data_IF_502353927445
#
_entry.id   IF_502353927445
#
_cell.length_a   1.000
_cell.length_b   1.000
_cell.length_c   1.000
_cell.angle_alpha   90.00
_cell.angle_beta   90.00
_cell.angle_gamma   90.00
#
_symmetry.space_group_name_H-M   'P 1'
#
loop_
_entity.id
_entity.type
_entity.pdbx_description
1 polymer ?
#
# COMPACT_ATOMS: atom_id res chain seq x y z
N UNK A 1 17.25 -2.28 -39.75
CA UNK A 1 16.49 -1.45 -39.35
C UNK A 1 16.12 -1.76 -38.29
N UNK A 2 15.75 -0.61 -37.49
CA UNK A 2 14.86 -0.45 -36.06
C UNK A 2 13.62 -1.20 -36.17
N UNK A 3 13.51 -2.10 -35.51
CA UNK A 3 11.88 -2.68 -35.22
C UNK A 3 10.82 -1.34 -34.36
N UNK A 4 10.24 -1.45 -35.22
CA UNK A 4 8.94 -0.07 -34.92
C UNK A 4 8.12 -0.86 -33.96
N UNK A 5 8.38 -0.67 -32.83
CA UNK A 5 7.29 -1.40 -31.38
C UNK A 5 6.04 -0.39 -31.50
N UNK A 6 5.09 -0.96 -32.47
CA UNK A 6 3.96 -0.08 -32.65
C UNK A 6 3.14 0.00 -31.06
N UNK A 7 3.50 1.11 -30.45
CA UNK A 7 2.44 1.67 -29.11
C UNK A 7 0.95 1.49 -29.88
N UNK A 8 0.15 0.88 -30.34
CA UNK A 8 -1.01 0.98 -30.18
C UNK A 8 -1.53 -0.16 -29.81
N UNK A 9 -2.11 0.00 -28.05
CA UNK A 9 -3.57 -1.22 -28.07
C UNK A 9 -4.41 -0.18 -28.95
N UNK A 10 -5.26 -0.97 -29.67
CA UNK A 10 -6.21 -1.09 -29.99
C UNK A 10 -6.97 -1.64 -29.92
N UNK A 11 -7.91 -1.00 -28.89
CA UNK A 11 -9.04 -1.89 -28.67
C UNK A 11 -10.79 -1.25 -29.15
N UNK A 12 -11.21 -2.32 -29.60
CA UNK A 12 -12.69 -2.36 -29.81
C UNK A 12 -13.97 -1.95 -28.86
N UNK A 13 -13.49 -2.02 -27.64
CA UNK A 13 -14.08 -1.31 -26.19
C UNK A 13 -14.11 0.15 -26.86
N UNK A 14 -15.11 0.89 -27.21
CA UNK A 14 -14.66 2.65 -27.16
C UNK A 14 -15.12 2.98 -25.58
N UNK A 15 -14.53 4.57 -26.00
CA UNK A 15 -14.66 5.23 -24.45
C UNK A 15 -15.94 4.68 -23.70
N UNK A 16 -16.10 4.05 -22.22
CA UNK A 16 -17.16 3.83 -21.97
C UNK A 16 -17.68 5.40 -20.74
N UNK A 17 -18.66 6.10 -20.71
CA UNK A 17 -18.66 6.92 -19.89
C UNK A 17 -18.24 6.00 -17.95
N UNK A 18 -17.13 6.05 -17.80
CA UNK A 18 -16.85 5.50 -16.25
C UNK A 18 -17.27 6.61 -15.52
N UNK A 19 -17.74 6.75 -14.81
CA UNK A 19 -18.58 7.98 -13.47
C UNK A 19 -17.05 7.57 -12.55
N UNK A 20 -16.95 9.16 -11.99
CA UNK A 20 -15.92 9.23 -11.09
C UNK A 20 -14.38 9.06 -10.82
N UNK A 21 -14.10 9.16 -12.15
CA UNK A 21 -12.54 8.92 -12.62
C UNK A 21 -11.91 9.68 -11.43
N UNK A 22 -11.99 10.21 -11.18
CA UNK A 22 -11.45 11.17 -9.29
C UNK A 22 -11.25 10.52 -8.34
N UNK A 23 -12.11 9.40 -8.07
CA UNK A 23 -12.42 8.35 -7.19
C UNK A 23 -11.80 7.07 -7.36
N UNK A 24 -11.14 6.90 -8.72
CA UNK A 24 -10.33 5.87 -9.19
C UNK A 24 -8.45 6.05 -9.17
N UNK A 25 -7.67 5.34 -8.33
CA UNK A 25 -6.40 5.01 -8.30
C UNK A 25 -6.34 4.14 -9.38
N UNK A 26 -4.69 3.51 -9.32
CA UNK A 26 -3.83 2.52 -10.01
C UNK A 26 -2.99 2.05 -8.59
N UNK A 27 -3.29 0.88 -8.73
CA UNK A 27 -2.30 -0.32 -7.39
C UNK A 27 -0.64 -0.36 -8.38
N UNK A 28 0.04 0.15 -8.09
CA UNK A 28 1.51 0.18 -8.49
C UNK A 28 2.73 -1.46 -7.81
N UNK A 29 2.32 -2.26 -8.39
CA UNK A 29 2.95 -3.71 -8.19
C UNK A 29 4.05 -3.61 -7.76
N UNK A 30 4.89 -4.51 -7.24
CA UNK A 30 6.54 -4.57 -6.98
C UNK A 30 6.87 -4.85 -8.08
N UNK A 31 7.02 -5.37 -9.69
CA UNK A 31 7.30 -5.53 -10.67
C UNK A 31 7.42 -3.85 -11.69
N UNK A 32 6.49 -3.77 -11.35
CA UNK A 32 6.27 -2.10 -12.24
C UNK A 32 7.31 -0.99 -11.43
N UNK A 33 7.38 -1.07 -10.55
CA UNK A 33 7.95 -0.06 -9.32
C UNK A 33 9.61 -0.34 -9.54
N UNK A 34 10.03 -1.68 -9.64
CA UNK A 34 11.23 -2.44 -9.93
C UNK A 34 11.99 -2.45 -11.35
N UNK A 35 10.81 -2.41 -12.13
CA UNK A 35 11.53 -2.32 -13.50
C UNK A 35 11.20 -1.44 -14.37
N UNK A 36 10.14 -0.66 -14.21
CA UNK A 36 9.38 0.26 -14.81
C UNK A 36 8.81 1.35 -14.45
N UNK A 37 9.13 1.94 -13.64
CA UNK A 37 8.63 2.79 -12.47
C UNK A 37 8.48 4.15 -13.02
N UNK A 38 8.95 5.11 -14.31
CA UNK A 38 8.38 5.50 -15.17
C UNK A 38 7.13 5.20 -16.40
N UNK A 39 6.94 4.28 -15.93
CA UNK A 39 6.02 3.56 -16.79
C UNK A 39 4.55 3.47 -16.96
N UNK A 40 3.90 4.33 -15.39
CA UNK A 40 2.95 4.42 -14.98
C UNK A 40 1.49 4.91 -15.58
N UNK A 41 0.69 4.61 -16.35
CA UNK A 41 -0.49 5.49 -17.26
C UNK A 41 -0.84 6.49 -16.40
N UNK A 42 -0.61 7.30 -17.36
CA UNK A 42 -0.76 9.09 -16.86
C UNK A 42 -2.29 9.30 -17.12
N UNK A 43 -3.14 8.49 -18.34
CA UNK A 43 -4.30 8.92 -18.43
C UNK A 43 -5.01 6.93 -18.34
N UNK A 44 -6.59 7.28 -17.55
CA UNK A 44 -7.18 5.83 -17.56
C UNK A 44 -7.40 5.45 -19.12
N UNK A 45 -7.12 4.24 -19.29
CA UNK A 45 -7.78 3.33 -20.38
C UNK A 45 -9.25 3.79 -21.22
N UNK A 46 -9.37 4.11 -22.31
CA UNK A 46 -10.64 4.21 -22.29
C UNK A 46 -12.15 4.88 -21.82
N UNK A 47 -11.38 6.65 -21.31
CA UNK A 47 -11.19 7.33 -20.35
C UNK A 47 -10.65 8.47 -20.91
N UNK A 48 -10.04 9.19 -21.26
CA UNK A 48 -9.54 10.28 -21.73
C UNK A 48 -9.69 10.84 -20.18
N UNK A 49 -9.30 10.20 -19.17
CA UNK A 49 -9.36 11.35 -17.41
C UNK A 49 -7.81 11.03 -17.24
N UNK A 50 -7.21 11.99 -16.30
CA UNK A 50 -6.05 11.78 -15.70
C UNK A 50 -6.19 10.54 -14.38
N UNK A 51 -4.93 9.70 -14.50
CA UNK A 51 -4.71 8.54 -13.18
C UNK A 51 -3.95 9.75 -12.13
N UNK A 52 -4.95 10.24 -10.70
CA UNK A 52 -4.47 10.97 -10.03
C UNK A 52 -3.86 10.37 -8.77
N UNK A 53 -4.75 8.80 -8.64
CA UNK A 53 -4.38 8.31 -7.28
C UNK A 53 -3.41 6.73 -7.39
N UNK A 54 -2.40 6.37 -6.95
CA UNK A 54 -1.75 5.47 -6.42
C UNK A 54 -1.79 4.58 -5.34
N UNK A 55 -1.71 3.37 -5.73
CA UNK A 55 -1.61 2.91 -4.30
C UNK A 55 -0.19 1.63 -4.60
N UNK A 56 0.84 1.76 -3.35
CA UNK A 56 2.01 1.13 -3.37
C UNK A 56 1.51 -0.04 -2.29
N UNK A 57 2.23 -1.31 -2.23
CA UNK A 57 1.59 -1.81 -1.52
C UNK A 57 3.54 -1.92 -0.45
N UNK A 58 4.12 -1.22 -0.68
CA UNK A 58 5.50 -0.69 -0.02
C UNK A 58 6.25 0.52 -0.85
N UNK A 59 7.30 0.88 -0.40
CA UNK A 59 7.98 2.01 -1.15
C UNK A 59 9.34 1.47 -1.63
N UNK A 60 10.38 0.44 -1.34
CA UNK A 60 11.05 -0.55 -1.56
C UNK A 60 11.28 -1.35 -1.21
N UNK A 61 11.90 -2.89 -1.31
CA UNK A 61 12.49 -3.38 -0.54
C UNK A 61 14.40 -3.62 -0.90
N UNK A 62 14.47 -4.05 0.78
CA UNK A 62 15.77 -4.40 0.55
C UNK A 62 17.12 -5.59 -0.45
N UNK A 63 15.86 -6.10 -0.78
CA UNK A 63 16.87 -7.24 -1.66
C UNK A 63 16.68 -6.83 -3.05
N UNK A 64 15.84 -5.87 -3.52
CA UNK A 64 15.55 -5.49 -5.00
C UNK A 64 17.08 -5.94 -5.76
N UNK A 65 17.85 -4.69 -5.34
CA UNK A 65 19.18 -4.59 -5.80
C UNK A 65 20.00 -5.47 -6.28
N UNK A 66 19.48 -7.10 -5.43
CA UNK A 66 20.25 -8.27 -5.68
C UNK A 66 20.07 -8.76 -7.66
N UNK A 67 18.66 -8.05 -7.81
CA UNK A 67 18.58 -8.50 -9.74
C UNK A 67 19.10 -7.36 -10.57
N UNK A 68 20.18 -7.40 -10.99
CA UNK A 68 20.72 -6.18 -12.06
C UNK A 68 20.16 -5.32 -12.63
N UNK A 69 18.80 -6.40 -13.04
CA UNK A 69 17.74 -5.74 -13.66
C UNK A 69 16.85 -4.38 -13.96
N UNK A 70 16.70 -4.58 -11.98
CA UNK A 70 16.26 -3.43 -10.94
C UNK A 70 16.39 -2.31 -11.16
N UNK A 71 16.06 -1.52 -11.66
CA UNK A 71 16.44 0.10 -11.48
C UNK A 71 17.04 0.64 -10.17
N UNK A 72 17.76 1.85 -9.80
CA UNK A 72 17.78 1.88 -8.48
C UNK A 72 16.64 2.60 -7.76
N UNK A 73 16.87 2.49 -6.62
CA UNK A 73 15.64 2.83 -5.66
C UNK A 73 15.73 4.42 -5.89
N UNK A 74 16.78 5.14 -6.36
CA UNK A 74 16.54 6.74 -6.35
C UNK A 74 15.86 7.04 -7.82
N UNK A 75 16.28 6.20 -8.89
CA UNK A 75 15.58 6.36 -9.90
C UNK A 75 14.33 5.73 -9.37
N UNK A 76 13.73 4.61 -9.16
CA UNK A 76 12.32 4.68 -9.00
C UNK A 76 11.36 5.62 -8.54
N UNK A 77 11.81 6.22 -7.41
CA UNK A 77 11.46 7.27 -6.60
C UNK A 77 11.33 8.62 -7.61
N UNK A 78 12.16 8.68 -8.15
CA UNK A 78 12.28 9.98 -9.03
C UNK A 78 11.18 10.31 -10.03
N UNK A 79 11.14 9.06 -10.82
CA UNK A 79 10.25 8.48 -11.76
C UNK A 79 8.35 8.69 -10.88
N UNK A 80 8.52 7.82 -9.75
CA UNK A 80 7.17 7.75 -9.24
C UNK A 80 6.72 9.55 -8.55
N UNK A 81 8.05 9.98 -8.48
CA UNK A 81 7.77 11.71 -7.83
C UNK A 81 6.86 12.54 -9.03
N UNK A 82 7.60 12.23 -10.29
CA UNK A 82 7.54 13.31 -10.98
C UNK A 82 6.19 12.76 -11.41
N UNK A 83 5.65 11.21 -11.61
CA UNK A 83 4.28 10.91 -12.38
C UNK A 83 3.59 11.63 -11.50
N UNK A 84 3.65 11.98 -10.23
CA UNK A 84 2.95 12.45 -8.79
C UNK A 84 2.58 14.07 -8.94
N UNK A 85 3.91 14.25 -9.32
CA UNK A 85 3.31 15.95 -9.36
C UNK A 85 3.23 16.24 -10.62
N UNK A 86 3.08 16.09 -11.73
CA UNK A 86 3.18 16.10 -12.82
C UNK A 86 1.36 15.82 -13.00
N UNK A 87 0.61 15.25 -12.54
CA UNK A 87 -0.84 14.75 -12.53
C UNK A 87 -1.44 15.05 -11.26
N UNK A 88 -0.51 15.95 -10.49
CA UNK A 88 -1.26 16.35 -9.25
C UNK A 88 -1.92 15.37 -8.71
N UNK A 89 -1.41 14.58 -8.33
CA UNK A 89 -1.51 13.42 -8.07
C UNK A 89 -0.95 12.56 -6.45
N UNK A 90 -2.24 11.97 -5.42
CA UNK A 90 -1.19 11.43 -4.43
C UNK A 90 -1.32 9.97 -4.54
N UNK A 91 -0.29 9.32 -3.44
CA UNK A 91 -0.29 8.11 -2.83
C UNK A 91 -0.59 7.38 -2.00
N UNK A 92 -1.51 6.26 -1.61
CA UNK A 92 -1.70 5.51 -0.84
C UNK A 92 -0.11 4.68 -0.10
N UNK A 93 0.46 4.52 0.75
CA UNK A 93 1.69 4.22 0.81
C UNK A 93 1.40 2.94 2.09
N UNK A 94 1.68 1.93 1.36
CA UNK A 94 1.90 0.56 2.06
C UNK A 94 2.59 0.23 3.01
N UNK A 95 2.90 -0.18 3.83
CA UNK A 95 3.88 -0.69 4.87
C UNK A 95 3.27 -2.09 5.52
N UNK A 96 4.67 -3.26 4.93
CA UNK A 96 4.39 -4.33 5.47
C UNK A 96 4.33 -4.52 7.38
N UNK A 97 3.31 -5.58 7.97
CA UNK A 97 2.97 -6.29 9.17
C UNK A 97 3.19 -7.42 8.62
N UNK A 98 3.66 -8.29 9.12
CA UNK A 98 4.40 -9.89 9.09
C UNK A 98 5.40 -10.57 10.20
N UNK A 99 5.36 -11.47 10.18
CA UNK A 99 6.09 -12.37 10.95
C UNK A 99 7.72 -12.11 10.85
N UNK A 100 8.09 -11.41 10.15
CA UNK A 100 9.38 -10.59 9.53
C UNK A 100 9.77 -9.00 10.22
N UNK A 101 11.33 -9.37 10.63
CA UNK A 101 11.97 -8.21 11.54
C UNK A 101 12.13 -7.24 10.12
N UNK A 102 12.26 -7.30 9.16
CA UNK A 102 12.69 -6.47 7.75
C UNK A 102 11.39 -5.47 7.35
N UNK A 103 10.31 -5.97 7.89
CA UNK A 103 9.36 -4.72 7.88
C UNK A 103 9.83 -3.16 8.49
N UNK A 104 10.74 -3.27 9.53
CA UNK A 104 11.17 -2.25 9.94
C UNK A 104 11.97 -1.89 9.55
N UNK A 105 12.40 -2.07 8.33
CA UNK A 105 13.72 -1.32 6.89
C UNK A 105 12.65 -0.74 6.34
N UNK A 106 11.63 -1.92 5.87
CA UNK A 106 10.80 -1.47 5.10
C UNK A 106 10.11 -0.37 5.72
N UNK A 107 9.67 -0.05 6.38
CA UNK A 107 8.93 1.09 6.70
C UNK A 107 10.47 2.48 7.02
N UNK A 108 11.25 2.14 6.86
CA UNK A 108 12.12 3.30 7.07
C UNK A 108 12.11 3.81 5.27
N UNK A 109 11.82 3.35 4.47
CA UNK A 109 12.10 3.14 3.38
C UNK A 109 10.56 4.21 2.57
N UNK A 110 9.53 3.80 3.46
CA UNK A 110 8.40 4.30 3.71
C UNK A 110 8.31 5.76 3.71
N UNK A 111 8.97 6.03 4.75
CA UNK A 111 9.17 7.53 6.01
C UNK A 111 10.27 8.14 4.85
N UNK A 112 11.41 7.79 3.99
CA UNK A 112 12.11 8.19 3.15
C UNK A 112 11.44 9.05 2.29
N UNK A 113 10.83 7.88 1.39
CA UNK A 113 9.94 8.32 0.43
C UNK A 113 9.10 9.47 0.30
N UNK A 114 8.38 9.20 1.20
CA UNK A 114 7.05 10.34 2.16
C UNK A 114 7.99 11.49 2.20
N UNK A 115 9.18 11.51 3.15
CA UNK A 115 9.67 13.07 2.72
C UNK A 115 10.35 13.63 1.46
N UNK A 116 10.43 13.08 0.74
CA UNK A 116 10.46 13.15 -0.60
C UNK A 116 9.57 13.92 -1.37
N UNK A 117 8.67 13.10 -1.10
CA UNK A 117 7.08 13.55 -1.64
C UNK A 117 6.43 14.74 -1.25
N UNK A 118 6.73 15.10 0.02
CA UNK A 118 6.18 15.86 0.35
C UNK A 118 4.03 15.18 1.26
N UNK A 119 3.99 15.97 2.23
CA UNK A 119 2.91 15.52 2.29
C UNK A 119 1.06 15.77 1.78
N UNK A 120 1.43 17.06 0.58
CA UNK A 120 0.66 17.36 -0.46
C UNK A 120 0.42 16.12 -0.83
N UNK A 121 1.12 15.01 -1.27
CA UNK A 121 1.35 14.03 -2.33
C UNK A 121 1.17 12.39 -1.65
N UNK A 122 0.41 12.78 -0.48
CA UNK A 122 0.34 11.38 0.34
C UNK A 122 -0.95 11.40 0.84
N UNK A 123 -1.58 10.33 0.07
CA UNK A 123 -3.29 9.86 0.71
C UNK A 123 -3.69 9.34 1.43
N UNK A 124 -2.85 8.54 1.85
CA UNK A 124 -2.93 7.46 3.43
C UNK A 124 -2.14 7.07 3.45
N UNK A 125 -1.78 6.13 4.99
CA UNK A 125 -0.85 5.42 5.04
C UNK A 125 -1.73 3.98 5.60
N UNK A 126 -1.25 2.88 4.78
CA UNK A 126 -1.70 1.80 4.66
C UNK A 126 -0.90 0.48 5.79
N UNK A 127 -1.81 0.49 6.93
CA UNK A 127 -0.38 -0.45 8.02
C UNK A 127 -1.03 -1.98 7.55
N UNK A 128 0.35 -2.52 6.89
CA UNK A 128 -0.63 -4.09 6.88
C UNK A 128 -1.07 -4.27 5.30
N UNK A 129 -0.59 -5.46 4.63
CA UNK A 129 -1.85 -5.60 3.67
C UNK A 129 -2.04 -7.28 3.80
N UNK A 130 -3.36 -7.37 3.30
CA UNK A 130 -4.20 -7.80 4.01
C UNK A 130 -3.76 -9.24 4.93
N UNK A 131 -3.09 -8.91 5.72
CA UNK A 131 -3.33 -9.01 7.33
C UNK A 131 -4.35 -10.00 8.05
N UNK A 132 -5.44 -10.01 7.62
CA UNK A 132 -6.30 -10.82 8.04
C UNK A 132 -5.73 -12.24 7.22
N UNK A 133 -5.33 -12.28 6.12
CA UNK A 133 -4.64 -13.60 5.78
C UNK A 133 -3.25 -14.05 6.24
N UNK A 134 -2.64 -13.35 6.73
CA UNK A 134 -1.83 -14.00 7.32
C UNK A 134 -1.65 -15.25 8.02
N UNK A 135 -2.15 -16.01 8.62
CA UNK A 135 -2.60 -17.15 9.29
C UNK A 135 -2.51 -18.25 8.02
N UNK A 136 -2.88 -17.77 6.75
CA UNK A 136 -3.26 -18.72 6.00
C UNK A 136 -1.50 -19.05 5.30
N UNK A 137 -0.39 -18.21 5.56
CA UNK A 137 0.99 -18.44 4.87
C UNK A 137 1.76 -19.49 5.56
N UNK A 138 1.02 -19.69 6.78
CA UNK A 138 2.07 -20.92 7.57
C UNK A 138 2.19 -21.69 7.16
N UNK A 139 1.80 -22.43 5.72
CA UNK A 139 2.33 -23.30 5.14
C UNK A 139 3.11 -23.25 3.74
N UNK A 140 3.32 -21.86 3.78
CA UNK A 140 4.05 -20.90 2.52
C UNK A 140 5.52 -20.49 3.19
N UNK A 141 5.07 -19.87 4.15
CA UNK A 141 6.22 -18.78 4.66
C UNK A 141 6.81 -19.62 5.86
N UNK A 142 7.89 -19.62 6.18
CA UNK A 142 8.49 -20.07 7.23
C UNK A 142 9.17 -19.21 8.67
N UNK A 143 8.37 -17.93 7.84
CA UNK A 143 8.69 -16.89 8.83
C UNK A 143 7.32 -16.56 9.80
N UNK A 144 6.13 -17.36 9.12
CA UNK A 144 4.64 -17.40 9.63
C UNK A 144 4.75 -18.82 10.05
N UNK A 145 4.61 -18.64 11.53
CA UNK A 145 4.17 -19.56 12.57
C UNK A 145 3.08 -19.29 13.64
N UNK A 146 2.34 -20.49 14.40
CA UNK A 146 1.13 -20.60 15.17
C UNK A 146 1.47 -19.32 15.98
N UNK A 147 2.64 -19.50 16.80
CA UNK A 147 3.14 -18.13 17.34
C UNK A 147 3.31 -16.99 17.04
N UNK A 148 3.45 -16.64 16.13
CA UNK A 148 3.31 -14.96 15.64
C UNK A 148 2.17 -14.88 15.24
N UNK A 149 1.16 -15.33 14.74
CA UNK A 149 -0.11 -15.33 14.52
C UNK A 149 -0.55 -14.90 15.61
N UNK A 150 -0.46 -15.86 16.63
CA UNK A 150 -1.03 -15.73 18.00
C UNK A 150 -0.95 -13.94 18.72
N UNK A 151 0.17 -14.14 18.62
CA UNK A 151 1.44 -12.53 19.17
C UNK A 151 1.18 -11.70 18.37
N UNK A 152 0.67 -11.77 16.57
CA UNK A 152 0.08 -10.57 16.38
C UNK A 152 -0.99 -9.98 16.44
N UNK A 153 -2.51 -11.06 16.71
CA UNK A 153 -3.66 -10.94 16.62
C UNK A 153 -3.82 -10.81 18.24
N UNK A 154 -3.99 -12.20 19.13
CA UNK A 154 -4.25 -12.37 20.63
C UNK A 154 -3.16 -11.30 21.42
N UNK A 155 -1.93 -11.50 21.15
CA UNK A 155 -1.36 -10.75 22.34
C UNK A 155 -0.91 -9.35 21.21
N UNK A 156 -1.77 -8.29 20.74
CA UNK A 156 -2.27 -7.05 20.18
C UNK A 156 -0.80 -7.04 19.36
N UNK A 157 0.44 -8.07 19.06
CA UNK A 157 1.26 -6.99 18.52
C UNK A 157 1.16 -5.96 17.37
N UNK A 158 -0.10 -6.55 16.65
CA UNK A 158 -0.50 -5.91 15.20
C UNK A 158 -1.23 -4.17 15.44
N UNK A 159 -1.71 -4.19 16.59
CA UNK A 159 -2.17 -2.97 17.16
C UNK A 159 -1.57 -2.30 17.65
N UNK A 160 0.12 -2.57 18.53
CA UNK A 160 0.85 -2.21 18.99
C UNK A 160 1.94 -1.58 17.85
N UNK A 161 1.87 -1.94 16.71
CA UNK A 161 2.43 -2.28 15.54
C UNK A 161 2.13 -1.14 14.54
N UNK A 162 0.58 -1.17 14.60
CA UNK A 162 -0.07 -0.15 13.70
C UNK A 162 -0.06 1.49 14.38
N UNK A 163 0.21 0.96 16.28
CA UNK A 163 0.06 2.86 16.37
C UNK A 163 1.60 3.31 16.46
N UNK A 164 2.45 2.26 16.43
CA UNK A 164 3.91 2.55 15.91
C UNK A 164 3.79 3.71 14.82
N UNK A 165 3.54 2.91 13.84
CA UNK A 165 3.71 3.40 12.35
C UNK A 165 2.99 4.71 11.97
N UNK A 166 2.14 4.48 12.76
CA UNK A 166 0.96 6.04 12.65
C UNK A 166 1.81 7.36 13.56
N UNK A 167 2.14 7.13 14.53
CA UNK A 167 2.95 7.71 15.41
C UNK A 167 4.11 8.29 15.01
N UNK A 168 5.21 7.41 14.15
CA UNK A 168 6.37 7.28 13.63
C UNK A 168 6.33 7.96 12.24
N UNK A 169 4.81 8.04 11.50
CA UNK A 169 5.03 9.01 10.73
C UNK A 169 4.15 10.43 10.62
N UNK A 170 3.56 10.36 11.52
CA UNK A 170 3.34 11.82 12.34
C UNK A 170 4.80 12.39 12.93
N UNK A 171 5.43 12.04 13.30
CA UNK A 171 6.76 12.42 13.59
C UNK A 171 7.90 13.32 12.56
N UNK A 172 6.67 12.87 11.23
CA UNK A 172 7.93 13.37 9.76
C UNK A 172 7.36 14.87 9.82
N UNK A 173 6.54 15.47 10.44
CA UNK A 173 6.14 16.73 10.51
C UNK A 173 4.69 16.90 10.41
N UNK A 174 4.08 18.46 10.73
CA UNK A 174 2.77 18.86 11.00
C UNK A 174 1.79 18.05 9.65
N UNK A 175 2.16 18.64 8.68
CA UNK A 175 1.39 18.48 7.57
C UNK A 175 1.09 16.41 7.20
N UNK A 176 2.39 15.84 8.10
CA UNK A 176 2.31 14.34 8.19
C UNK A 176 1.35 13.64 9.10
N UNK A 177 0.88 14.31 10.70
CA UNK A 177 0.39 13.81 11.68
C UNK A 177 -1.33 14.06 11.16
N UNK A 178 -1.96 14.37 10.23
CA UNK A 178 -2.57 14.36 9.85
C UNK A 178 -3.57 13.52 8.70
N UNK A 179 -2.53 12.54 8.21
CA UNK A 179 -2.61 12.05 6.67
C UNK A 179 -3.56 10.56 7.73
N UNK A 180 -4.75 10.23 6.79
CA UNK A 180 -5.90 9.65 6.54
C UNK A 180 -4.88 8.19 7.01
N UNK A 181 -5.04 7.39 7.81
CA UNK A 181 -4.37 5.81 8.46
C UNK A 181 -5.28 4.58 8.18
N UNK A 182 -4.87 3.30 7.18
CA UNK A 182 -5.88 2.30 7.55
C UNK A 182 -5.41 1.35 7.98
N UNK A 183 -6.05 0.04 7.99
CA UNK A 183 -5.60 -1.49 7.75
C UNK A 183 -6.33 -2.02 6.24
N UNK A 184 -5.27 -2.48 5.76
CA UNK A 184 -5.47 -3.14 4.29
C UNK A 184 -5.73 -4.82 4.83
N UNK A 185 -7.26 -5.17 4.76
CA UNK A 185 -7.60 -6.34 4.44
C UNK A 185 -8.23 -6.88 3.44
N UNK A 186 -7.91 -8.07 3.36
CA UNK A 186 -8.96 -8.61 2.06
C UNK A 186 -10.09 -8.84 2.49
N UNK A 187 -11.04 -9.30 1.20
CA UNK A 187 -11.83 -10.05 1.86
C UNK A 187 -12.60 -10.83 2.49
N UNK A 188 -11.98 -11.28 3.27
CA UNK A 188 -11.79 -12.58 3.95
C UNK A 188 -12.17 -12.03 5.44
N UNK A 189 -11.74 -10.86 5.60
CA UNK A 189 -12.43 -10.17 6.63
C UNK A 189 -13.65 -9.75 6.74
N UNK A 190 -14.54 -9.69 5.51
CA UNK A 190 -15.99 -9.71 6.00
C UNK A 190 -16.90 -11.02 5.98
N UNK A 191 -15.89 -12.26 6.39
CA UNK A 191 -16.31 -13.64 6.35
C UNK A 191 -16.78 -13.72 7.91
N UNK A 192 -17.18 -13.13 9.00
CA UNK A 192 -17.97 -13.34 10.21
C UNK A 192 -18.66 -12.18 10.38
N UNK A 193 -19.51 -12.12 11.32
CA UNK A 193 -20.46 -11.13 11.90
C UNK A 193 -19.94 -10.37 13.12
N UNK A 194 -20.03 -9.15 13.13
CA UNK A 194 -20.31 -8.34 11.69
C UNK A 194 -18.70 -8.20 10.26
N UNK A 195 -17.42 -8.64 11.49
CA UNK A 195 -16.03 -8.85 10.61
C UNK A 195 -15.43 -10.16 10.96
N UNK A 196 -14.47 -10.67 10.73
CA UNK A 196 -13.67 -11.95 11.06
C UNK A 196 -13.32 -11.57 12.44
N UNK A 197 -13.33 -12.69 13.46
CA UNK A 197 -12.80 -12.82 15.03
C UNK A 197 -12.66 -14.25 15.77
N UNK A 198 -11.55 -14.32 15.19
CA UNK A 198 -10.95 -16.23 15.51
C UNK A 198 -9.94 -15.95 15.98
N UNK A 199 -9.61 -16.20 17.42
CA UNK A 199 -8.63 -16.31 18.08
C UNK A 199 -7.96 -17.02 17.36
N UNK A 200 -6.54 -17.25 17.68
CA UNK A 200 -5.39 -17.53 16.47
C UNK A 200 -4.87 -18.01 14.96
N UNK A 201 -5.89 -16.83 14.37
CA UNK A 201 -6.12 -16.31 12.91
C UNK A 201 -6.18 -14.55 13.10
N UNK A 202 -6.97 -13.92 12.62
CA UNK A 202 -7.54 -12.86 13.11
C UNK A 202 -8.87 -12.40 13.37
N UNK A 203 -8.60 -11.01 14.18
CA UNK A 203 -9.20 -10.40 15.27
C UNK A 203 -9.76 -8.91 14.78
N UNK A 204 -10.32 -9.42 13.76
CA UNK A 204 -10.30 -8.37 12.55
C UNK A 204 -11.30 -7.09 13.11
N UNK A 205 -12.37 -7.48 13.62
CA UNK A 205 -13.64 -7.17 14.42
C UNK A 205 -13.21 -6.27 15.52
N UNK A 206 -12.38 -6.50 16.30
CA UNK A 206 -11.65 -5.95 17.71
C UNK A 206 -10.70 -4.63 17.28
N UNK A 207 -9.76 -5.43 15.99
CA UNK A 207 -9.08 -4.38 15.62
C UNK A 207 -9.67 -3.11 14.83
N UNK A 208 -11.01 -3.19 14.46
CA UNK A 208 -11.42 -1.86 13.66
C UNK A 208 -12.40 -1.02 15.01
N UNK A 209 -12.83 -2.04 15.79
CA UNK A 209 -13.76 -1.11 17.14
C UNK A 209 -12.17 -0.11 17.75
N UNK A 210 -11.08 -0.88 17.76
CA UNK A 210 -9.90 -0.47 18.91
C UNK A 210 -9.47 0.85 17.77
N UNK A 211 -9.56 0.80 16.68
CA UNK A 211 -9.06 1.45 15.45
C UNK A 211 -9.68 3.03 15.63
N UNK A 212 -11.05 2.46 15.41
CA UNK A 212 -12.12 3.51 15.42
C UNK A 212 -12.54 4.31 16.30
N UNK A 213 -12.21 3.76 17.16
CA UNK A 213 -12.04 4.35 18.71
C UNK A 213 -10.90 5.26 18.68
N UNK A 214 -10.02 4.93 18.33
CA UNK A 214 -8.74 5.73 18.80
C UNK A 214 -8.51 6.60 17.99
N UNK A 215 -8.65 6.85 16.67
CA UNK A 215 -8.24 7.53 15.75
C UNK A 215 -9.40 8.10 15.01
N UNK A 216 -10.75 7.28 15.34
CA UNK A 216 -11.94 8.74 14.81
C UNK A 216 -11.80 8.99 13.34
N UNK A 217 -11.75 10.02 12.82
CA UNK A 217 -11.76 10.48 11.56
C UNK A 217 -10.93 10.20 10.56
N UNK A 218 -9.69 9.67 11.57
CA UNK A 218 -8.40 9.62 10.87
C UNK A 218 -8.17 8.10 10.51
N UNK A 219 -8.75 7.38 10.72
CA UNK A 219 -9.24 6.21 10.50
C UNK A 219 -9.73 5.96 9.16
N UNK A 220 -9.68 4.76 8.23
CA UNK A 220 -10.15 5.24 6.74
C UNK A 220 -10.16 3.03 7.37
N UNK A 221 -11.59 2.70 6.36
CA UNK A 221 -11.78 1.11 6.52
C UNK A 221 -11.25 1.21 4.81
N UNK A 222 -10.43 0.27 4.44
CA UNK A 222 -10.01 -0.59 3.41
C UNK A 222 -9.94 -1.79 3.32
N UNK A 223 -10.03 -2.17 2.25
CA UNK A 223 -10.31 -3.91 1.91
C UNK A 223 -9.81 -4.03 0.29
N UNK A 224 -8.66 -5.14 0.26
CA UNK A 224 -8.81 -5.67 -1.54
C UNK A 224 -9.98 -6.48 -1.95
#
# INVERSE_FOLDING_TARGET
>A
GPIDILKTCTSDVGPYPVQDWDKKGLTVEDTTLMFCPGKVPEIWPNAMAPVRSIRLFRAWHSDWWKNPKVVSKEQAWQDLKTFLINQGGKVLLGTQVTCASEDDVDFGYVKDFAKLLGPEHILGLGVGNEIDLLYQKIKDDRSVNDKCIKDIWDGGAYWAKFQDRVEQFGELGPGFADIPVTAVFSAAALGGWPFQEESGKALVNSFLKNATRTYGKKFVFSFN
#
